data_IF_457100643469
#
_entry.id   IF_457100643469
#
_cell.length_a   1.000
_cell.length_b   1.000
_cell.length_c   1.000
_cell.angle_alpha   90.00
_cell.angle_beta   90.00
_cell.angle_gamma   90.00
#
_symmetry.space_group_name_H-M   'P 1'
#
loop_
_entity.id
_entity.type
_entity.pdbx_description
1 polymer ?
#
# COMPACT_ATOMS: atom_id res chain seq x y z
N UNK A 1 10.15 -4.29 -21.15
CA UNK A 1 9.42 -3.13 -20.75
C UNK A 1 9.76 -1.92 -20.12
N UNK A 2 8.97 -1.28 -21.12
CA UNK A 2 9.60 0.55 -20.52
C UNK A 2 8.54 0.82 -19.29
N UNK A 3 9.50 1.57 -18.49
CA UNK A 3 9.45 2.24 -17.34
C UNK A 3 8.41 2.83 -17.15
N UNK A 4 7.78 3.49 -18.14
CA UNK A 4 6.32 4.35 -17.73
C UNK A 4 5.58 2.76 -17.81
N UNK A 5 5.48 2.02 -18.32
CA UNK A 5 4.53 1.30 -18.50
C UNK A 5 4.74 0.54 -17.12
N UNK A 6 5.61 0.22 -16.52
CA UNK A 6 6.09 -0.13 -15.25
C UNK A 6 5.36 0.94 -13.81
N UNK A 7 5.43 2.10 -14.01
CA UNK A 7 5.01 3.45 -12.98
C UNK A 7 3.77 2.89 -13.29
N UNK A 8 2.98 2.70 -14.24
CA UNK A 8 1.33 3.03 -14.68
C UNK A 8 1.04 1.77 -14.05
N UNK A 9 1.79 0.08 -14.34
CA UNK A 9 1.12 -0.79 -13.43
C UNK A 9 1.45 -0.46 -11.52
N UNK A 10 2.46 -0.21 -11.32
CA UNK A 10 2.28 0.40 -10.19
C UNK A 10 1.46 1.44 -9.78
N UNK A 11 1.13 2.57 -10.22
CA UNK A 11 -0.38 3.57 -9.58
C UNK A 11 -1.47 2.42 -9.81
N UNK A 12 -1.58 1.86 -10.43
CA UNK A 12 -2.97 0.73 -10.39
C UNK A 12 -2.60 -0.25 -9.47
N UNK A 13 -1.97 -0.69 -9.26
CA UNK A 13 -1.13 -1.91 -7.91
C UNK A 13 -1.54 -1.03 -7.00
N UNK A 14 -1.07 0.17 -6.23
CA UNK A 14 -1.41 1.05 -5.54
C UNK A 14 -2.65 1.46 -4.85
N UNK A 15 -3.01 1.54 -6.12
CA UNK A 15 -4.57 2.05 -6.37
C UNK A 15 -5.32 0.87 -5.36
N UNK A 16 -5.24 -0.48 -5.88
CA UNK A 16 -6.01 -1.35 -5.41
C UNK A 16 -5.64 -2.01 -4.31
N UNK A 17 -4.54 -1.23 -3.71
CA UNK A 17 -3.71 -2.17 -2.13
C UNK A 17 -4.74 -0.93 -0.98
N UNK A 18 -4.76 0.61 -1.74
CA UNK A 18 -5.71 1.03 -0.88
C UNK A 18 -7.23 1.07 -0.85
N UNK A 19 -7.51 0.08 -2.22
CA UNK A 19 -9.15 -0.16 -2.10
C UNK A 19 -9.28 -1.43 -0.92
N UNK A 20 -7.83 -2.15 -0.97
CA UNK A 20 -7.92 -3.41 0.01
C UNK A 20 -7.95 -3.00 1.72
N UNK A 21 -7.09 -1.57 1.74
CA UNK A 21 -6.76 -1.17 3.35
C UNK A 21 -8.31 -0.42 3.55
N UNK A 22 -9.20 -0.15 2.68
CA UNK A 22 -10.80 0.20 3.28
C UNK A 22 -11.61 -0.66 2.64
N UNK A 23 -11.37 -1.78 1.91
CA UNK A 23 -12.67 -3.57 2.48
C UNK A 23 -12.08 -4.18 3.43
N UNK A 24 -11.27 -4.16 4.23
CA UNK A 24 -10.98 -5.04 4.71
C UNK A 24 -12.09 -5.03 6.22
N UNK A 25 -12.64 -3.99 6.66
CA UNK A 25 -13.81 -4.22 7.35
C UNK A 25 -14.88 -5.25 7.42
N UNK A 26 -15.00 -4.57 5.94
CA UNK A 26 -16.19 -5.78 5.47
C UNK A 26 -16.31 -6.99 5.26
N UNK A 27 -14.70 -7.22 5.06
CA UNK A 27 -14.44 -8.81 4.84
C UNK A 27 -14.36 -9.40 6.01
N UNK A 28 -13.66 -8.67 6.88
CA UNK A 28 -14.00 -9.30 8.39
C UNK A 28 -15.30 -9.26 9.40
N UNK A 29 -15.56 -8.71 8.65
CA UNK A 29 -16.86 -8.15 9.58
C UNK A 29 -17.03 -7.50 10.59
N UNK A 30 -18.06 -6.47 10.47
CA UNK A 30 -18.33 -5.12 11.27
C UNK A 30 -18.10 -5.81 12.93
N UNK A 31 -18.59 -6.86 13.31
CA UNK A 31 -18.75 -7.38 14.78
C UNK A 31 -17.35 -7.56 15.55
N UNK A 32 -16.55 -8.16 14.27
CA UNK A 32 -15.26 -7.81 15.12
C UNK A 32 -14.27 -6.75 15.34
N UNK A 33 -14.95 -5.21 14.94
CA UNK A 33 -14.33 -3.73 15.26
C UNK A 33 -14.47 -3.55 16.43
N UNK A 34 -15.67 -4.12 16.80
CA UNK A 34 -16.00 -3.15 18.42
C UNK A 34 -14.88 -3.89 19.66
N UNK A 35 -14.54 -5.07 19.10
CA UNK A 35 -13.16 -5.34 20.41
C UNK A 35 -11.76 -5.16 20.61
N UNK A 36 -11.31 -5.10 21.37
CA UNK A 36 -9.53 -4.40 21.60
C UNK A 36 -8.91 -5.12 20.38
N UNK A 37 -9.30 -6.73 19.98
CA UNK A 37 -8.95 -6.85 18.80
C UNK A 37 -9.01 -6.06 17.42
N UNK A 38 -10.38 -5.53 17.12
CA UNK A 38 -11.32 -5.16 16.12
C UNK A 38 -10.43 -3.20 15.57
N UNK A 39 -9.89 -2.23 17.42
CA UNK A 39 -9.17 -1.72 17.49
C UNK A 39 -7.86 -1.35 17.15
N UNK A 40 -6.38 -2.94 17.12
CA UNK A 40 -5.30 -3.06 17.10
C UNK A 40 -5.57 -3.12 15.47
N UNK A 41 -6.42 -4.17 14.98
CA UNK A 41 -6.58 -4.59 13.41
C UNK A 41 -6.70 -2.65 12.68
N UNK A 42 -7.68 -2.39 13.22
CA UNK A 42 -7.76 -0.56 12.47
C UNK A 42 -6.43 -0.01 12.16
N UNK A 43 -5.71 -0.10 13.86
CA UNK A 43 -4.40 0.30 13.76
C UNK A 43 -3.03 0.23 12.44
N UNK A 44 -3.22 -1.44 12.55
CA UNK A 44 -2.54 -2.27 11.62
C UNK A 44 -3.01 -1.43 9.83
N UNK A 45 -4.72 -1.51 9.85
CA UNK A 45 -4.37 -1.37 8.35
C UNK A 45 -4.33 0.23 8.68
N UNK A 46 -4.29 1.28 9.42
CA UNK A 46 -4.84 2.65 9.07
C UNK A 46 -3.35 3.08 8.41
N UNK A 47 -1.88 2.80 9.17
CA UNK A 47 -0.94 2.81 8.38
C UNK A 47 -0.33 2.38 7.66
N UNK A 48 -0.77 1.57 6.68
CA UNK A 48 -0.11 1.46 5.29
C UNK A 48 -1.15 2.27 4.09
N UNK A 49 -2.67 2.13 4.77
CA UNK A 49 -3.37 3.04 4.26
C UNK A 49 -2.69 4.49 3.97
N UNK A 50 -2.26 5.36 4.75
CA UNK A 50 -1.64 6.42 4.95
C UNK A 50 -0.25 6.36 3.86
N UNK A 51 0.21 5.52 3.84
CA UNK A 51 1.78 5.19 2.89
C UNK A 51 1.49 4.97 1.71
N UNK A 52 0.24 4.09 1.26
CA UNK A 52 -0.06 4.12 0.08
C UNK A 52 -0.72 5.07 -0.99
N UNK A 53 -1.42 6.44 0.15
CA UNK A 53 -2.09 7.52 -0.44
C UNK A 53 -0.78 8.63 -0.84
N UNK A 54 0.06 8.52 0.03
CA UNK A 54 1.65 9.29 0.29
C UNK A 54 2.32 8.99 -0.81
N UNK A 55 2.44 7.35 -0.97
CA UNK A 55 3.32 6.51 -2.26
C UNK A 55 2.19 6.93 -3.65
N UNK A 56 1.02 7.03 -4.17
CA UNK A 56 0.54 7.07 -5.07
C UNK A 56 0.66 8.64 -5.51
N UNK A 57 0.76 10.03 -4.66
CA UNK A 57 0.96 10.76 -4.68
C UNK A 57 2.35 11.18 -5.20
N UNK A 58 3.37 10.23 -4.63
CA UNK A 58 4.74 9.96 -4.88
C UNK A 58 5.10 10.04 -6.71
N UNK A 59 4.23 8.58 -6.53
CA UNK A 59 4.19 7.78 -8.03
C UNK A 59 3.87 9.09 -8.93
N UNK A 60 2.82 10.08 -9.11
CA UNK A 60 2.15 11.03 -9.93
C UNK A 60 3.62 12.00 -9.98
N UNK A 61 4.19 12.42 -9.29
CA UNK A 61 5.71 13.25 -9.63
C UNK A 61 6.71 12.69 -9.96
N UNK A 62 6.57 11.33 -9.45
CA UNK A 62 8.28 10.54 -9.74
C UNK A 62 7.76 10.48 -11.24
N UNK A 63 7.12 10.23 -12.03
CA UNK A 63 6.90 10.17 -13.53
C UNK A 63 6.88 10.55 -13.94
N UNK A 64 7.58 12.14 -14.12
CA UNK A 64 7.45 13.55 -14.53
C UNK A 64 9.21 13.34 -14.34
N UNK A 65 10.14 12.84 -13.76
CA UNK A 65 11.35 13.26 -13.57
C UNK A 65 11.95 12.47 -15.20
N UNK A 66 12.89 12.94 -15.13
CA UNK A 66 13.47 12.37 -16.71
C UNK A 66 13.82 10.71 -16.16
N UNK A 67 13.92 9.70 -17.47
CA UNK A 67 14.16 8.68 -17.37
C UNK A 67 15.52 8.09 -16.92
N UNK A 68 15.80 8.13 -16.60
CA UNK A 68 17.32 8.15 -16.25
C UNK A 68 17.71 8.12 -14.77
N UNK A 69 17.14 9.49 -14.19
CA UNK A 69 17.47 9.30 -12.62
C UNK A 69 16.24 7.97 -11.90
N UNK A 70 15.08 7.54 -13.05
CA UNK A 70 14.03 6.69 -12.06
C UNK A 70 14.95 5.55 -11.99
N UNK A 71 15.46 5.17 -11.10
CA UNK A 71 15.21 3.50 -9.92
C UNK A 71 13.83 2.95 -10.27
N UNK A 72 13.53 2.44 -10.97
CA UNK A 72 12.30 1.54 -10.95
C UNK A 72 12.40 0.22 -9.76
N UNK A 73 13.39 -0.44 -9.89
CA UNK A 73 13.54 -1.43 -8.42
C UNK A 73 13.23 -0.75 -7.52
N UNK A 74 13.72 0.13 -6.84
CA UNK A 74 13.71 0.77 -5.51
C UNK A 74 11.84 1.48 -5.25
N UNK A 75 11.52 2.00 -6.40
CA UNK A 75 10.19 1.78 -6.63
C UNK A 75 8.99 0.60 -6.42
N UNK A 76 9.74 -0.33 -6.82
CA UNK A 76 8.79 -1.55 -6.91
C UNK A 76 9.00 -2.12 -5.38
N UNK A 77 9.92 -2.13 -4.79
CA UNK A 77 10.61 -2.35 -3.31
C UNK A 77 9.60 -1.51 -2.61
N UNK A 78 9.95 -0.37 -2.63
CA UNK A 78 9.11 0.54 -1.85
C UNK A 78 7.22 0.41 -1.38
N UNK A 79 6.67 -0.13 -2.50
CA UNK A 79 5.67 -0.18 -2.63
C UNK A 79 5.22 -1.84 -2.35
N UNK A 80 6.16 -2.97 -1.97
CA UNK A 80 5.56 -3.92 -1.28
C UNK A 80 6.40 -4.05 0.19
N UNK A 81 7.06 -3.22 0.38
CA UNK A 81 7.73 -3.04 2.30
C UNK A 81 6.13 -3.10 3.17
N UNK A 82 4.82 -2.27 3.05
CA UNK A 82 4.09 -1.88 3.78
C UNK A 82 3.79 -3.52 3.73
N UNK A 83 3.09 -4.18 2.45
CA UNK A 83 2.80 -5.82 2.76
C UNK A 83 3.58 -6.80 3.57
N UNK A 84 4.88 -6.60 3.71
CA UNK A 84 5.54 -7.07 4.31
C UNK A 84 5.97 -6.45 5.43
N UNK A 85 5.87 -5.34 5.77
CA UNK A 85 5.77 -4.93 7.01
C UNK A 85 4.18 -5.60 7.80
N UNK A 86 3.23 -5.54 7.01
CA UNK A 86 1.95 -6.05 7.42
C UNK A 86 1.83 -7.83 7.58
N UNK A 87 2.31 -8.55 7.16
CA UNK A 87 2.52 -10.03 6.95
C UNK A 87 2.89 -10.32 8.23
N UNK A 88 4.25 -9.20 8.44
CA UNK A 88 5.14 -10.06 9.54
C UNK A 88 4.12 -9.31 11.32
N UNK A 89 3.84 -8.21 11.06
CA UNK A 89 3.02 -7.84 12.10
C UNK A 89 1.46 -8.85 12.56
N UNK A 90 1.10 -9.06 11.71
CA UNK A 90 -0.14 -10.37 11.65
C UNK A 90 0.33 -11.60 11.75
N UNK A 91 1.72 -12.15 11.48
CA UNK A 91 2.00 -13.12 12.17
C UNK A 91 2.19 -13.41 13.65
N UNK A 92 2.78 -12.14 14.03
CA UNK A 92 2.94 -12.34 15.66
C UNK A 92 2.10 -12.23 16.30
N UNK A 93 0.73 -11.96 15.70
CA UNK A 93 -0.15 -11.47 16.67
C UNK A 93 -1.44 -12.65 16.50
#
# INVERSE_FOLDING_TARGET
MSKAKTLKALSVITFLEIIAMVAWPVILGWGQLIGPAGKLLFTIFILPFFYYIGFLIFLSRYAKREKDDQNIGLIIFSNIIPIIGLLYVLDIF
#
